data_IF_836498750838
#
_entry.id   IF_836498750838
#
_cell.length_a   1.000
_cell.length_b   1.000
_cell.length_c   1.000
_cell.angle_alpha   90.00
_cell.angle_beta   90.00
_cell.angle_gamma   90.00
#
_symmetry.space_group_name_H-M   'P 1'
#
loop_
_entity.id
_entity.type
_entity.pdbx_description
1 polymer ?
#
# COMPACT_ATOMS: atom_id res chain seq x y z
N UNK A 1 -18.73 21.68 17.26
CA UNK A 1 -17.90 20.81 16.76
C UNK A 1 -17.37 19.49 17.25
N UNK A 2 -17.77 18.19 16.40
CA UNK A 2 -17.47 17.25 16.68
C UNK A 2 -16.21 17.08 16.96
N UNK A 3 -15.62 16.50 18.72
CA UNK A 3 -14.27 16.18 18.69
C UNK A 3 -13.98 15.41 18.10
N UNK A 4 -13.37 15.79 17.28
CA UNK A 4 -11.76 15.04 16.24
C UNK A 4 -11.78 13.48 16.79
N UNK A 5 -12.27 11.94 16.10
CA UNK A 5 -11.92 10.90 16.48
C UNK A 5 -10.29 10.71 16.96
N UNK A 6 -10.45 10.88 18.37
CA UNK A 6 -8.72 10.82 18.65
C UNK A 6 -8.84 9.37 19.13
N UNK A 7 -7.43 8.66 19.46
CA UNK A 7 -6.71 7.77 19.52
C UNK A 7 -5.76 7.22 19.53
N UNK A 8 -5.69 6.04 19.72
CA UNK A 8 -3.74 4.97 19.85
C UNK A 8 -4.46 3.96 18.81
N UNK A 9 -2.88 3.62 18.19
CA UNK A 9 -3.09 2.53 16.91
C UNK A 9 -1.43 1.98 17.85
N UNK A 10 -1.57 0.63 18.21
CA UNK A 10 -0.27 -0.44 18.19
C UNK A 10 0.11 -1.44 16.87
N UNK A 11 1.11 -0.89 16.35
CA UNK A 11 1.47 -2.00 15.49
C UNK A 11 2.89 -2.57 15.49
N UNK A 12 2.98 -3.93 15.90
CA UNK A 12 4.20 -4.56 15.93
C UNK A 12 4.43 -3.69 17.55
N UNK A 13 6.06 -3.34 17.48
CA UNK A 13 6.25 -2.47 18.98
C UNK A 13 6.16 -1.03 19.03
N UNK A 14 5.74 -0.40 18.23
CA UNK A 14 5.42 0.99 17.66
C UNK A 14 3.68 1.50 18.54
N UNK A 15 3.72 2.41 19.23
CA UNK A 15 2.65 2.76 18.93
C UNK A 15 2.48 4.25 18.36
N UNK A 16 1.60 4.42 18.02
CA UNK A 16 0.33 5.92 17.27
C UNK A 16 -0.25 6.62 17.53
N UNK A 17 -0.64 8.03 18.04
CA UNK A 17 -1.35 8.50 18.26
C UNK A 17 -2.08 9.34 17.48
N UNK A 18 -3.25 9.50 17.13
CA UNK A 18 -3.84 10.12 15.95
C UNK A 18 -4.87 11.29 16.67
N UNK A 19 -5.38 11.94 15.61
CA UNK A 19 -6.48 12.55 15.58
C UNK A 19 -6.94 12.66 14.01
N UNK A 20 -8.06 12.09 14.33
CA UNK A 20 -8.52 11.75 12.66
C UNK A 20 -9.47 12.95 12.06
N UNK A 21 -8.50 13.98 10.83
CA UNK A 21 -9.48 14.40 10.06
C UNK A 21 -10.71 14.15 10.07
N UNK A 22 -11.74 15.29 8.99
CA UNK A 22 -13.15 14.93 8.87
C UNK A 22 -13.18 14.28 7.47
N UNK A 23 -13.80 13.21 7.53
CA UNK A 23 -14.62 12.33 6.46
C UNK A 23 -14.36 13.19 5.41
N UNK A 24 -14.88 14.62 4.98
CA UNK A 24 -15.18 15.33 3.74
C UNK A 24 -13.58 16.01 3.42
N UNK A 25 -12.69 16.17 4.49
CA UNK A 25 -11.14 16.72 4.15
C UNK A 25 -10.30 15.15 3.33
N UNK A 26 -10.83 14.45 4.17
CA UNK A 26 -10.09 12.97 3.65
C UNK A 26 -10.44 12.94 2.46
N UNK A 27 -11.69 12.95 1.68
CA UNK A 27 -12.50 12.75 0.59
C UNK A 27 -11.51 13.74 -0.27
N UNK A 28 -11.63 15.47 0.02
CA UNK A 28 -10.73 16.15 -1.25
C UNK A 28 -9.39 15.93 -1.24
N UNK A 29 -8.60 15.46 -0.63
CA UNK A 29 -7.36 14.71 -0.24
C UNK A 29 -7.12 13.41 -1.56
N UNK A 30 -8.24 12.68 -1.21
CA UNK A 30 -8.32 11.86 -2.49
C UNK A 30 -8.74 12.28 -3.77
N UNK A 31 -9.70 12.85 -3.47
CA UNK A 31 -10.58 13.62 -5.31
C UNK A 31 -8.64 13.97 -6.18
N UNK A 32 -8.00 15.15 -5.13
CA UNK A 32 -6.44 15.72 -5.93
C UNK A 32 -5.44 14.97 -6.18
N UNK A 33 -5.79 13.68 -5.36
CA UNK A 33 -4.73 12.73 -6.31
C UNK A 33 -5.32 11.71 -7.25
N UNK A 34 -6.70 11.67 -7.39
CA UNK A 34 -7.08 11.22 -8.09
C UNK A 34 -6.64 12.08 -9.91
N UNK A 35 -6.95 13.30 -9.48
CA UNK A 35 -6.54 14.05 -10.64
C UNK A 35 -5.35 13.92 -10.90
N UNK A 36 -4.28 14.01 -10.25
CA UNK A 36 -2.65 13.71 -10.73
C UNK A 36 -2.14 12.29 -10.02
N UNK A 37 -2.85 10.86 -10.85
CA UNK A 37 -2.23 9.38 -10.73
C UNK A 37 -1.04 9.19 -10.51
N UNK A 38 -0.24 9.57 -10.13
CA UNK A 38 1.25 9.29 -9.67
C UNK A 38 1.68 8.69 -8.39
N UNK A 39 3.24 7.88 -8.67
CA UNK A 39 3.66 7.45 -7.53
C UNK A 39 4.00 8.47 -6.70
N UNK A 40 4.48 9.89 -7.00
CA UNK A 40 4.64 11.12 -6.16
C UNK A 40 3.45 11.85 -5.67
N UNK A 41 2.43 11.45 -6.71
CA UNK A 41 0.87 12.20 -6.38
C UNK A 41 0.39 11.06 -5.08
N UNK A 42 0.84 10.13 -4.89
CA UNK A 42 0.27 8.84 -3.73
C UNK A 42 1.49 9.28 -2.61
N UNK A 43 2.38 9.64 -2.62
CA UNK A 43 3.43 10.18 -1.81
C UNK A 43 3.26 11.08 -0.76
N UNK A 44 2.64 12.25 -1.92
CA UNK A 44 2.02 14.03 -1.55
C UNK A 44 1.23 13.37 -0.75
N UNK A 45 0.37 12.75 -1.09
CA UNK A 45 -1.38 11.98 -0.52
C UNK A 45 -0.87 11.52 1.28
N UNK A 46 -0.41 10.53 1.27
CA UNK A 46 0.08 10.23 2.31
C UNK A 46 1.07 10.92 3.35
N UNK A 47 1.95 11.89 2.54
CA UNK A 47 2.34 12.76 4.00
C UNK A 47 1.39 14.15 4.44
N UNK A 48 0.72 14.50 3.70
CA UNK A 48 -0.31 15.53 3.82
C UNK A 48 -1.51 14.77 4.96
N UNK A 49 -1.48 13.34 4.12
CA UNK A 49 -2.56 12.77 5.57
C UNK A 49 -1.80 12.08 6.50
N UNK A 50 -0.84 12.06 7.02
CA UNK A 50 -0.01 11.53 7.97
C UNK A 50 0.41 12.35 9.21
N UNK A 51 0.83 13.89 8.34
CA UNK A 51 0.90 15.33 8.79
C UNK A 51 -0.35 15.42 9.66
N UNK A 52 -1.35 15.26 9.18
CA UNK A 52 -2.74 16.11 9.88
C UNK A 52 -3.12 15.13 10.96
N UNK A 53 -3.06 14.23 10.47
CA UNK A 53 -3.28 12.73 11.46
C UNK A 53 -2.58 12.16 12.40
N UNK A 54 -1.41 12.11 12.26
CA UNK A 54 -0.74 11.39 13.27
C UNK A 54 0.22 12.69 14.48
N UNK A 55 -0.61 12.65 15.62
CA UNK A 55 0.36 13.31 16.27
C UNK A 55 1.25 12.93 17.36
N UNK A 56 1.59 11.62 17.51
CA UNK A 56 2.66 11.44 17.53
C UNK A 56 3.15 9.86 17.48
N UNK A 57 4.65 9.85 16.80
CA UNK A 57 5.85 10.91 16.78
C UNK A 57 5.41 11.59 15.81
N UNK A 58 5.63 13.01 16.08
CA UNK A 58 5.23 14.23 14.81
C UNK A 58 6.11 14.28 14.25
N UNK A 59 6.07 14.67 12.62
CA UNK A 59 6.87 14.84 11.68
C UNK A 59 7.08 13.30 10.97
N UNK A 60 6.08 12.99 10.99
CA UNK A 60 6.26 11.42 10.26
C UNK A 60 5.88 11.98 8.87
N UNK A 61 6.79 11.10 8.15
CA UNK A 61 6.97 11.30 7.09
C UNK A 61 6.97 9.36 6.40
N UNK A 62 6.44 9.58 4.70
CA UNK A 62 6.16 7.93 4.30
C UNK A 62 7.72 7.51 4.63
N UNK A 63 9.14 7.89 4.34
CA UNK A 63 10.09 7.28 4.72
C UNK A 63 10.76 6.94 6.23
N UNK A 64 10.06 7.05 7.19
CA UNK A 64 10.11 6.82 8.65
C UNK A 64 9.18 5.66 8.85
N UNK A 65 8.68 4.98 8.33
CA UNK A 65 8.61 3.52 8.32
C UNK A 65 9.15 2.49 8.35
N UNK A 66 9.10 1.51 8.56
CA UNK A 66 9.86 0.19 8.37
C UNK A 66 9.15 -0.61 7.22
N UNK A 67 10.10 -1.09 6.38
CA UNK A 67 9.39 -1.71 5.02
C UNK A 67 9.83 -3.33 5.51
N UNK A 68 9.21 -4.40 5.13
CA UNK A 68 9.61 -5.37 5.78
C UNK A 68 10.80 -6.09 4.74
N UNK A 69 11.55 -6.96 5.43
CA UNK A 69 12.81 -7.94 4.31
C UNK A 69 12.67 -8.24 2.96
N UNK A 70 13.58 -8.22 2.14
CA UNK A 70 12.83 -9.27 1.28
C UNK A 70 12.65 -10.91 1.57
N UNK A 71 11.59 -11.04 0.73
CA UNK A 71 11.42 -12.44 0.38
C UNK A 71 11.69 -13.07 -0.74
N UNK A 72 11.70 -14.27 -0.95
CA UNK A 72 11.88 -15.30 -1.43
C UNK A 72 10.78 -16.26 -1.74
N UNK A 73 10.35 -16.68 -3.16
CA UNK A 73 8.81 -17.80 -3.02
C UNK A 73 9.10 -18.51 -4.46
N UNK A 74 9.21 -19.69 -4.18
CA UNK A 74 8.95 -20.47 -5.69
C UNK A 74 7.67 -21.12 -5.71
N UNK A 75 7.32 -20.55 -7.15
CA UNK A 75 6.10 -20.90 -7.57
C UNK A 75 5.66 -21.63 -9.01
N UNK A 76 5.41 -22.95 -9.48
CA UNK A 76 5.37 -23.45 -10.44
C UNK A 76 7.37 -24.10 -10.65
N UNK A 77 7.79 -24.08 -9.64
CA UNK A 77 9.79 -24.71 -10.02
C UNK A 77 10.04 -23.02 -10.50
N UNK A 78 9.42 -21.82 -10.05
CA UNK A 78 10.39 -20.87 -10.32
C UNK A 78 10.75 -19.70 -9.11
N UNK A 79 12.04 -19.33 -9.24
CA UNK A 79 11.81 -18.76 -7.70
C UNK A 79 11.90 -17.31 -8.51
N UNK A 80 10.72 -16.50 -7.08
CA UNK A 80 10.81 -15.09 -7.44
C UNK A 80 11.14 -14.73 -5.90
N UNK A 81 11.77 -12.92 -6.52
CA UNK A 81 12.16 -12.19 -5.02
C UNK A 81 11.31 -10.93 -5.22
N UNK A 82 10.58 -10.70 -3.63
CA UNK A 82 9.75 -10.07 -3.48
C UNK A 82 10.60 -8.63 -3.10
N UNK A 83 10.40 -7.81 -3.20
CA UNK A 83 10.81 -6.53 -2.81
C UNK A 83 10.04 -4.96 -2.62
N UNK A 84 9.94 -4.45 -1.21
CA UNK A 84 8.67 -3.71 -1.08
C UNK A 84 8.70 -2.36 -1.73
N UNK A 85 8.18 -1.94 -2.79
CA UNK A 85 8.27 -0.90 -3.49
C UNK A 85 8.27 0.66 -2.38
N UNK A 86 7.62 0.65 -1.12
CA UNK A 86 7.39 1.50 -0.30
C UNK A 86 5.57 1.40 -0.45
N UNK A 87 4.77 2.27 0.39
CA UNK A 87 3.44 2.37 0.36
C UNK A 87 2.78 3.05 -0.87
N UNK A 88 3.42 4.27 -0.96
CA UNK A 88 2.85 5.15 -2.19
C UNK A 88 2.68 4.62 -3.42
N UNK A 89 3.48 3.74 -3.39
CA UNK A 89 3.30 2.25 -5.08
C UNK A 89 2.01 1.73 -4.75
N UNK A 90 1.41 1.20 -3.42
CA UNK A 90 0.24 0.33 -3.76
C UNK A 90 -0.77 1.55 -3.75
N UNK A 91 -0.65 2.62 -3.03
CA UNK A 91 -1.97 3.88 -3.45
C UNK A 91 -2.33 3.83 -4.60
N UNK A 92 -0.98 3.98 -5.38
CA UNK A 92 -1.19 4.54 -7.01
C UNK A 92 -1.76 3.05 -7.58
N UNK A 93 -1.10 2.07 -7.56
CA UNK A 93 -1.54 0.49 -7.98
C UNK A 93 -3.16 0.51 -7.59
N UNK A 94 -3.71 0.54 -6.66
CA UNK A 94 -5.04 0.42 -6.30
C UNK A 94 -5.79 1.72 -7.69
N UNK A 95 -5.36 2.56 -7.78
CA UNK A 95 -6.25 3.64 -8.75
C UNK A 95 -6.02 2.89 -10.32
N UNK A 96 -4.93 2.26 -10.92
CA UNK A 96 -4.34 1.68 -11.83
C UNK A 96 -4.57 0.69 -11.84
N UNK A 97 -5.22 -0.38 -11.18
CA UNK A 97 -4.67 -2.14 -12.09
C UNK A 97 -6.08 -2.46 -11.02
N UNK A 98 -6.72 -1.40 -10.36
CA UNK A 98 -7.86 -2.13 -9.88
C UNK A 98 -9.03 -1.48 -10.81
N UNK A 99 -9.64 -2.60 -12.15
CA UNK A 99 -10.88 -1.63 -12.72
C UNK A 99 -12.27 -1.41 -11.89
N UNK A 100 -13.03 -0.79 -12.93
CA UNK A 100 -14.04 -0.04 -12.17
C UNK A 100 -14.81 -1.08 -11.71
N UNK A 101 -15.02 -2.18 -11.43
CA UNK A 101 -15.87 -3.27 -10.82
C UNK A 101 -14.97 -4.08 -9.61
N UNK A 102 -13.99 -3.27 -8.97
CA UNK A 102 -13.08 -3.36 -7.92
C UNK A 102 -12.39 -4.79 -8.31
N UNK A 103 -12.38 -5.08 -9.47
CA UNK A 103 -11.59 -6.56 -9.78
C UNK A 103 -10.18 -5.83 -9.78
N UNK A 104 -9.19 -6.57 -10.04
CA UNK A 104 -7.49 -6.38 -10.06
C UNK A 104 -7.31 -7.24 -11.52
N UNK A 105 -6.61 -6.21 -12.33
CA UNK A 105 -6.32 -6.25 -13.71
C UNK A 105 -4.79 -7.05 -13.51
N UNK A 106 -5.41 -8.47 -13.44
CA UNK A 106 -3.62 -9.36 -13.10
C UNK A 106 -2.55 -9.06 -13.96
N UNK A 107 -2.80 -9.08 -15.05
CA UNK A 107 -1.70 -9.08 -16.25
C UNK A 107 -0.49 -7.57 -16.15
N UNK A 108 -1.70 -6.50 -16.11
CA UNK A 108 -1.24 -4.95 -15.57
C UNK A 108 -0.69 -4.93 -14.52
N UNK A 109 -1.10 -5.95 -13.07
CA UNK A 109 -0.47 -5.72 -12.01
C UNK A 109 0.54 -6.60 -12.28
N UNK A 110 0.38 -7.18 -12.16
CA UNK A 110 2.17 -8.54 -11.98
C UNK A 110 2.90 -7.47 -13.24
N UNK A 111 2.75 -7.07 -14.23
CA UNK A 111 3.28 -5.91 -15.18
C UNK A 111 4.40 -4.66 -14.12
N UNK A 112 3.39 -4.26 -13.93
CA UNK A 112 3.33 -3.28 -12.95
C UNK A 112 4.60 -3.64 -11.27
N UNK A 113 4.38 -4.49 -11.06
CA UNK A 113 5.30 -4.93 -9.92
C UNK A 113 6.58 -5.49 -10.55
N UNK A 114 6.60 -6.18 -11.61
CA UNK A 114 8.22 -6.30 -12.45
C UNK A 114 8.78 -5.02 -12.67
N UNK A 115 8.26 -4.10 -13.57
CA UNK A 115 8.22 -2.74 -13.94
C UNK A 115 9.13 -1.16 -12.44
N UNK A 116 8.33 -2.24 -11.39
CA UNK A 116 8.36 -1.24 -10.23
C UNK A 116 9.96 -2.04 -9.50
N UNK A 117 9.81 -3.19 -9.83
CA UNK A 117 11.31 -3.78 -8.81
C UNK A 117 10.24 -4.61 -7.95
N UNK A 118 9.11 -4.67 -7.43
CA UNK A 118 8.53 -5.36 -6.47
C UNK A 118 8.57 -6.52 -6.66
N UNK A 119 9.13 -7.38 -8.15
CA UNK A 119 8.83 -8.58 -8.44
C UNK A 119 10.54 -8.57 -9.31
N UNK A 120 11.51 -9.17 -8.90
CA UNK A 120 12.56 -10.14 -9.68
C UNK A 120 12.85 -11.53 -9.24
N UNK A 121 13.39 -11.69 -10.51
CA UNK A 121 14.30 -13.07 -10.62
C UNK A 121 13.46 -13.43 -11.44
N UNK A 122 12.74 -14.79 -11.60
CA UNK A 122 11.76 -15.35 -12.63
C UNK A 122 10.54 -13.95 -13.01
N UNK A 123 10.31 -14.40 -14.32
CA UNK A 123 9.33 -13.65 -14.73
C UNK A 123 7.79 -14.37 -14.88
N UNK A 124 6.97 -13.54 -14.22
CA UNK A 124 5.64 -13.85 -14.17
C UNK A 124 4.97 -14.33 -15.65
N UNK A 125 5.41 -13.84 -16.37
CA UNK A 125 5.01 -14.42 -17.76
C UNK A 125 5.47 -15.78 -18.19
N UNK A 126 6.48 -16.22 -17.33
CA UNK A 126 7.04 -17.93 -17.50
C UNK A 126 5.80 -19.06 -16.87
N UNK A 127 4.77 -18.20 -16.07
CA UNK A 127 4.09 -19.36 -15.42
C UNK A 127 3.55 -19.84 -16.47
N UNK A 128 2.72 -20.67 -16.17
CA UNK A 128 1.69 -21.39 -17.34
C UNK A 128 0.51 -21.81 -16.75
N UNK A 129 0.11 -22.09 -15.54
CA UNK A 129 -1.14 -21.79 -14.99
C UNK A 129 -1.89 -20.53 -14.47
N UNK A 130 -2.95 -20.36 -14.53
CA UNK A 130 -3.49 -19.20 -13.56
C UNK A 130 -3.60 -19.89 -12.11
N UNK A 131 -3.56 -21.12 -11.45
CA UNK A 131 -3.26 -21.33 -10.21
C UNK A 131 -2.36 -20.94 -10.18
N UNK A 132 -0.74 -20.94 -10.44
CA UNK A 132 0.22 -20.01 -10.59
C UNK A 132 0.10 -18.43 -10.29
N UNK A 133 -0.17 -18.55 -11.19
CA UNK A 133 -0.34 -16.99 -11.43
C UNK A 133 -1.57 -16.05 -10.21
N UNK A 134 -2.38 -17.14 -9.90
CA UNK A 134 -2.88 -16.36 -8.50
C UNK A 134 -2.33 -16.69 -7.81
N UNK A 135 -1.17 -17.80 -7.71
CA UNK A 135 -0.32 -17.94 -6.17
C UNK A 135 0.24 -16.82 -5.64
N UNK A 136 1.07 -16.27 -7.23
CA UNK A 136 1.94 -15.44 -7.40
C UNK A 136 1.55 -14.17 -6.71
N UNK A 137 0.52 -14.00 -7.70
CA UNK A 137 -0.51 -12.43 -7.15
C UNK A 137 -0.72 -12.48 -5.52
N UNK A 138 -1.38 -13.45 -4.84
CA UNK A 138 -1.81 -13.85 -3.43
C UNK A 138 0.03 -13.38 -2.72
N UNK A 139 1.01 -14.29 -2.80
CA UNK A 139 2.29 -14.28 -2.29
C UNK A 139 2.75 -12.40 -2.13
N UNK A 140 2.31 -11.97 -3.48
CA UNK A 140 2.84 -10.27 -3.66
C UNK A 140 2.12 -9.37 -2.49
N UNK A 141 0.57 -9.51 -2.66
CA UNK A 141 -0.58 -9.28 -1.77
C UNK A 141 0.18 -9.50 0.16
N UNK A 142 -0.16 -10.60 0.10
CA UNK A 142 0.60 -11.07 1.37
C UNK A 142 1.55 -10.69 2.17
N UNK A 143 2.93 -10.07 0.89
CA UNK A 143 4.04 -9.39 1.02
C UNK A 143 3.97 -7.85 1.44
N UNK A 144 3.35 -7.53 0.50
CA UNK A 144 2.70 -5.61 0.49
C UNK A 144 2.05 -5.57 2.01
N UNK A 145 1.60 -6.37 2.44
CA UNK A 145 0.42 -6.29 3.62
C UNK A 145 1.42 -5.88 4.58
N UNK A 146 2.38 -6.21 4.65
CA UNK A 146 3.44 -6.22 6.26
C UNK A 146 3.60 -5.32 6.10
N UNK A 147 4.01 -4.35 5.21
CA UNK A 147 3.85 -3.19 5.30
C UNK A 147 3.71 -1.99 6.34
N UNK A 148 4.73 -1.47 7.41
CA UNK A 148 3.79 -0.44 8.71
C UNK A 148 3.36 0.52 8.42
N UNK A 149 3.57 1.31 7.43
CA UNK A 149 2.70 2.18 6.58
C UNK A 149 1.27 1.81 6.01
N UNK A 150 1.45 0.86 5.59
CA UNK A 150 0.30 0.37 4.92
C UNK A 150 -1.05 0.09 5.74
N UNK A 151 0.00 -1.12 6.52
CA UNK A 151 -1.14 -1.06 7.36
C UNK A 151 -1.70 0.30 8.54
N UNK A 152 -0.63 0.84 9.16
CA UNK A 152 -1.38 2.18 9.79
C UNK A 152 -2.19 3.14 8.62
N UNK A 153 -2.24 3.05 7.28
CA UNK A 153 -2.78 4.00 6.46
C UNK A 153 -4.44 3.01 6.53
N UNK A 154 -4.37 1.46 6.43
CA UNK A 154 -5.42 0.99 6.35
C UNK A 154 -6.20 1.08 7.78
N UNK A 155 -5.97 0.94 8.83
CA UNK A 155 -6.07 0.95 10.11
C UNK A 155 -6.99 2.82 10.15
N UNK A 156 -6.37 3.59 10.16
CA UNK A 156 -6.69 4.70 10.08
C UNK A 156 -7.70 5.07 9.39
N UNK A 157 -8.38 4.88 7.69
CA UNK A 157 -8.75 5.53 6.91
C UNK A 157 -9.82 4.40 6.10
N UNK A 158 -9.06 3.37 6.25
CA UNK A 158 -10.75 2.32 5.96
C UNK A 158 -11.00 1.39 6.82
N UNK A 159 -10.43 0.91 8.19
CA UNK A 159 -10.87 0.16 9.06
C UNK A 159 -12.31 1.23 9.76
N UNK A 160 -13.09 1.12 9.48
CA UNK A 160 -13.85 1.64 10.72
C UNK A 160 -13.70 1.20 12.04
N UNK A 161 -14.16 2.05 12.74
CA UNK A 161 -13.71 2.31 14.46
C UNK A 161 -15.41 1.37 14.59
#
# INVERSE_FOLDING_TARGET
>A
MSPGNTGKIQLGDRTYHYQLPSAMWQLEQMDEFLENRSVEGAKRLLNTMLENTITKPAGLTVDSFKLPDDETVVIGGLEFRLHHPGVPWQVWAAAEYVGPNGQLRRATFLKGCVERGVITGASPDQLRSLADINALIRAVNEFLDKAELWQLYYHLFFRQP
#
